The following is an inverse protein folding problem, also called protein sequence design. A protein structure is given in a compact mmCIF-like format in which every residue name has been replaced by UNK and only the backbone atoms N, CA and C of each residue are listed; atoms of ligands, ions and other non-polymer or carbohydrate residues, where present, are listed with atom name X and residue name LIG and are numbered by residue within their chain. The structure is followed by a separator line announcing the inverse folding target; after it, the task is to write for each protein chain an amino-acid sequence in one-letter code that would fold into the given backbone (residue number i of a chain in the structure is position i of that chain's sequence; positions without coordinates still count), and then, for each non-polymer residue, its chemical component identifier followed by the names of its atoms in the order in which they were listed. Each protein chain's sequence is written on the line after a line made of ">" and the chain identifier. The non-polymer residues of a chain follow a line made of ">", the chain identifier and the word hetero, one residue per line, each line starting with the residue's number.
data_IF_967419419682
#
_entry.id   IF_967419419682
#
_cell.length_a   1.000
_cell.length_b   1.000
_cell.length_c   1.000
_cell.angle_alpha   90.00
_cell.angle_beta   90.00
_cell.angle_gamma   90.00
#
_symmetry.space_group_name_H-M   'P 1'
#
loop_
_entity.id
_entity.type
_entity.pdbx_description
1 polymer ?
#
# COMPACT_ATOMS: atom_id res chain seq x y z
N UNK A 1 -27.65 -12.72 -12.04
CA UNK A 1 -27.42 -11.14 -11.88
C UNK A 1 -26.23 -10.96 -10.71
N UNK A 2 -25.21 -10.58 -11.42
CA UNK A 2 -23.87 -10.31 -10.47
C UNK A 2 -23.89 -9.35 -10.25
N UNK A 3 -24.10 -9.06 -8.34
CA UNK A 3 -24.47 -7.22 -8.00
C UNK A 3 -23.35 -6.76 -8.25
N UNK A 4 -23.71 -5.39 -8.98
CA UNK A 4 -22.71 -4.24 -9.43
C UNK A 4 -22.03 -3.54 -7.96
N UNK A 5 -21.92 -4.15 -7.03
CA UNK A 5 -21.40 -3.44 -5.65
C UNK A 5 -20.11 -3.44 -6.01
N UNK A 6 -19.43 -2.40 -5.66
CA UNK A 6 -17.99 -1.79 -5.78
C UNK A 6 -17.12 -1.75 -6.76
N UNK A 7 -17.90 -1.20 -8.01
CA UNK A 7 -16.27 -0.40 -8.80
C UNK A 7 -15.43 0.08 -7.97
N UNK A 8 -14.34 -0.50 -7.46
CA UNK A 8 -13.00 -0.12 -7.28
C UNK A 8 -12.88 0.70 -8.75
N UNK A 9 -13.06 2.29 -8.36
CA UNK A 9 -12.76 3.29 -9.38
C UNK A 9 -11.34 3.18 -9.24
N UNK A 10 -10.68 2.03 -10.49
CA UNK A 10 -9.61 1.46 -11.03
C UNK A 10 -8.71 3.21 -11.33
N UNK A 11 -8.48 3.79 -10.32
CA UNK A 11 -8.13 5.29 -11.13
C UNK A 11 -7.57 4.87 -11.98
N UNK A 12 -7.17 5.82 -12.92
CA UNK A 12 -6.66 5.86 -14.65
C UNK A 12 -5.72 6.14 -14.60
N UNK A 13 -4.86 6.64 -13.03
CA UNK A 13 -3.72 7.43 -13.17
C UNK A 13 -3.74 7.30 -11.53
N UNK A 14 -2.62 6.81 -10.98
CA UNK A 14 -1.64 6.84 -9.82
C UNK A 14 -0.66 7.75 -9.67
N UNK A 15 -0.93 8.81 -8.55
CA UNK A 15 0.66 9.82 -8.26
C UNK A 15 1.23 9.17 -7.20
N UNK A 16 2.40 8.83 -8.01
CA UNK A 16 3.84 8.33 -6.90
C UNK A 16 4.07 9.53 -6.20
N UNK A 17 4.43 8.95 -4.61
CA UNK A 17 4.86 9.85 -4.01
C UNK A 17 6.25 9.21 -3.21
N UNK A 18 7.19 8.96 -3.97
CA UNK A 18 8.50 8.65 -4.31
C UNK A 18 9.11 9.83 -3.63
N UNK A 19 10.07 9.66 -2.79
CA UNK A 19 10.93 11.12 -2.83
C UNK A 19 10.74 12.68 -2.89
N UNK A 20 9.18 12.55 -2.26
CA UNK A 20 8.51 13.77 -2.26
C UNK A 20 8.96 14.22 -0.60
N UNK A 21 9.81 13.76 -0.13
CA UNK A 21 10.01 14.18 1.24
C UNK A 21 8.89 15.06 1.76
N UNK A 22 9.24 16.20 2.88
CA UNK A 22 8.90 17.59 3.25
C UNK A 22 7.44 17.92 1.99
N UNK A 23 7.45 17.57 0.70
CA UNK A 23 6.48 18.56 -0.01
C UNK A 23 5.53 17.55 -0.21
N UNK A 24 5.06 16.21 0.10
CA UNK A 24 4.63 15.35 -0.23
C UNK A 24 2.75 15.16 -0.13
N UNK A 25 2.57 16.22 0.97
CA UNK A 25 1.37 16.69 1.49
C UNK A 25 1.03 17.30 -0.06
N UNK A 26 1.33 18.34 -0.19
CA UNK A 26 1.07 19.72 -1.27
C UNK A 26 1.03 18.91 -2.06
N UNK A 27 1.93 18.08 -3.09
CA UNK A 27 2.00 17.65 -4.13
C UNK A 27 1.04 16.57 -4.50
N UNK A 28 0.49 15.52 -3.39
CA UNK A 28 -0.48 14.87 -3.48
C UNK A 28 -1.83 15.68 -3.28
N UNK A 29 -1.43 16.95 -2.70
CA UNK A 29 -3.10 17.35 -2.66
C UNK A 29 -3.42 18.47 -4.30
N UNK A 30 -2.24 18.97 -4.73
CA UNK A 30 -2.12 19.30 -6.11
C UNK A 30 -2.48 17.84 -7.20
N UNK A 31 -2.07 17.36 -7.32
CA UNK A 31 -2.28 15.94 -7.99
C UNK A 31 -3.53 16.06 -8.22
N UNK A 32 -4.15 15.52 -7.00
CA UNK A 32 -6.12 15.15 -7.01
C UNK A 32 -6.33 16.52 -7.39
N UNK A 33 -6.10 17.66 -6.89
CA UNK A 33 -7.08 18.72 -7.65
C UNK A 33 -6.99 19.30 -8.53
N UNK A 34 -5.76 17.93 -9.62
CA UNK A 34 -5.65 17.95 -11.23
C UNK A 34 -6.28 17.33 -11.83
N UNK A 35 -7.04 16.10 -10.72
CA UNK A 35 -7.70 14.99 -11.64
C UNK A 35 -7.18 14.17 -11.12
N UNK A 36 -5.99 13.76 -11.00
CA UNK A 36 -5.75 12.24 -10.28
C UNK A 36 -6.64 12.00 -9.31
N UNK A 37 -6.87 10.58 -9.38
CA UNK A 37 -8.05 9.54 -7.75
C UNK A 37 -7.20 8.20 -7.50
N UNK A 38 -5.85 8.61 -8.32
CA UNK A 38 -5.04 7.25 -7.27
C UNK A 38 -3.65 7.69 -6.47
N UNK A 39 -3.34 7.27 -5.80
CA UNK A 39 -2.67 7.41 -4.55
C UNK A 39 -1.47 6.46 -4.16
N UNK A 40 0.04 6.40 -5.12
CA UNK A 40 0.60 5.36 -4.68
C UNK A 40 1.83 5.58 -3.40
N UNK A 41 1.71 4.86 -2.51
CA UNK A 41 3.16 5.15 -1.37
C UNK A 41 3.41 4.29 -1.08
N UNK A 42 4.05 3.91 -0.09
CA UNK A 42 4.59 3.07 0.53
C UNK A 42 5.35 2.89 2.54
N UNK A 43 4.87 1.75 2.89
CA UNK A 43 5.73 1.42 4.70
C UNK A 43 7.32 1.48 4.35
N UNK A 44 7.89 2.26 3.84
CA UNK A 44 9.10 2.65 3.65
C UNK A 44 9.86 3.97 3.45
N UNK A 45 9.87 4.36 5.11
CA UNK A 45 10.72 5.69 5.27
C UNK A 45 11.59 6.03 4.64
N UNK A 46 12.48 5.17 3.95
CA UNK A 46 13.73 6.02 3.20
C UNK A 46 13.08 6.69 2.12
N UNK A 47 12.02 6.32 1.68
CA UNK A 47 11.93 6.63 -0.28
C UNK A 47 10.47 7.53 -0.19
N UNK A 48 9.96 7.23 0.73
CA UNK A 48 8.30 7.76 1.19
C UNK A 48 7.88 8.24 2.30
N UNK A 49 7.09 9.39 2.54
CA UNK A 49 6.14 9.82 3.58
C UNK A 49 4.81 9.70 4.27
N UNK A 50 4.27 8.15 4.39
CA UNK A 50 2.87 7.88 4.53
C UNK A 50 1.90 8.80 5.36
N UNK A 51 2.63 9.59 6.67
CA UNK A 51 1.95 10.40 7.38
C UNK A 51 1.52 11.74 6.48
N UNK A 52 2.68 11.85 5.69
CA UNK A 52 2.18 13.51 4.73
C UNK A 52 1.48 13.32 3.82
N UNK A 53 1.00 11.62 3.59
CA UNK A 53 -0.14 11.38 2.62
C UNK A 53 -1.05 11.40 3.84
N UNK A 54 -1.17 10.93 4.34
CA UNK A 54 -2.19 10.97 5.59
C UNK A 54 -2.94 12.59 5.55
N UNK A 55 -1.90 13.29 5.92
CA UNK A 55 -2.19 14.59 6.11
C UNK A 55 -2.68 15.29 4.76
N UNK A 56 -2.59 14.91 3.38
CA UNK A 56 -3.32 15.29 2.39
C UNK A 56 -4.28 14.77 1.78
N UNK A 57 -4.53 13.35 2.40
CA UNK A 57 -6.35 13.23 2.72
C UNK A 57 -7.06 14.06 3.60
N UNK A 58 -6.49 14.52 4.61
CA UNK A 58 -7.10 15.36 5.94
C UNK A 58 -7.39 16.56 5.28
N UNK A 59 -6.94 16.65 4.46
CA UNK A 59 -6.92 18.44 3.54
C UNK A 59 -7.94 18.16 2.12
N UNK A 60 -7.47 17.05 1.81
CA UNK A 60 -8.81 16.82 0.51
C UNK A 60 -10.32 17.47 0.82
N UNK A 61 -10.44 16.68 2.34
CA UNK A 61 -11.75 17.03 2.51
C UNK A 61 -12.75 18.55 2.26
N UNK A 62 -11.10 19.51 2.63
CA UNK A 62 -11.96 20.62 2.93
C UNK A 62 -12.23 21.41 1.13
N UNK A 63 -11.96 20.35 0.64
CA UNK A 63 -12.04 20.30 -1.24
C UNK A 63 -13.31 19.22 -1.73
N UNK A 64 -14.34 18.82 -0.39
CA UNK A 64 -15.03 17.94 -0.71
C UNK A 64 -14.73 16.86 -1.62
N UNK A 65 -13.42 16.17 -1.09
CA UNK A 65 -13.15 15.10 -1.74
C UNK A 65 -12.95 14.16 -0.99
N UNK A 66 -13.49 13.34 -0.51
CA UNK A 66 -14.06 11.94 0.33
C UNK A 66 -13.12 10.59 0.17
N UNK A 67 -12.69 10.30 0.83
CA UNK A 67 -11.45 8.97 1.29
C UNK A 67 -12.14 7.78 0.16
N UNK A 68 -13.49 7.79 0.34
CA UNK A 68 -14.37 6.80 -0.82
C UNK A 68 -14.28 6.88 -2.32
N UNK A 69 -13.24 8.07 -2.79
CA UNK A 69 -13.56 8.83 -3.99
C UNK A 69 -12.15 8.30 -4.65
N UNK A 70 -11.05 7.71 -3.91
CA UNK A 70 -9.79 8.11 -3.83
C UNK A 70 -9.40 6.01 -4.20
N UNK A 71 -8.51 6.00 -4.91
CA UNK A 71 -7.64 4.81 -4.44
C UNK A 71 -6.46 4.93 -4.14
N UNK A 72 -6.37 4.44 -3.02
CA UNK A 72 -5.01 4.14 -2.21
C UNK A 72 -4.12 3.23 -1.99
N UNK A 73 -3.07 3.10 -2.82
CA UNK A 73 -2.06 2.01 -2.55
C UNK A 73 -1.19 2.49 -1.80
N UNK A 74 -0.72 1.28 -1.24
CA UNK A 74 0.39 0.81 -0.15
C UNK A 74 1.19 -0.29 -0.08
N UNK A 75 2.35 -0.34 0.30
CA UNK A 75 3.18 -1.41 0.53
C UNK A 75 4.07 -2.05 1.66
N UNK A 76 3.73 -3.10 1.95
CA UNK A 76 4.93 -3.95 2.44
C UNK A 76 6.39 -3.97 1.98
N UNK A 77 6.95 -3.41 2.48
CA UNK A 77 8.17 -3.61 2.00
C UNK A 77 9.42 -4.57 3.07
N UNK A 78 9.58 -5.76 2.23
CA UNK A 78 10.40 -6.52 3.07
C UNK A 78 11.68 -5.91 3.62
N UNK A 79 12.67 -6.48 4.72
CA UNK A 79 13.78 -5.74 5.03
C UNK A 79 14.90 -5.55 4.61
N UNK A 80 15.17 -6.17 3.23
CA UNK A 80 16.29 -5.89 2.48
C UNK A 80 16.12 -4.59 1.68
N UNK A 81 15.11 -4.22 1.49
CA UNK A 81 14.31 -3.13 1.05
C UNK A 81 14.55 -1.86 2.02
N UNK A 82 14.35 -2.01 3.46
CA UNK A 82 14.36 -1.04 4.33
C UNK A 82 15.82 -0.49 4.65
N UNK A 83 15.70 1.12 4.87
CA UNK A 83 16.64 1.78 5.67
C UNK A 83 16.72 1.11 7.36
N UNK A 84 18.09 0.32 7.60
CA UNK A 84 18.32 -0.52 8.95
C UNK A 84 17.80 0.54 9.93
N UNK A 85 17.94 1.59 9.75
CA UNK A 85 17.84 2.62 10.57
C UNK A 85 16.06 3.31 11.16
N UNK A 86 15.50 3.07 9.95
CA UNK A 86 14.01 3.48 10.03
C UNK A 86 13.46 1.93 9.57
N UNK A 87 13.12 1.09 10.80
CA UNK A 87 12.56 -0.21 9.65
C UNK A 87 10.64 0.11 10.83
N UNK A 88 9.51 -0.24 9.73
CA UNK A 88 8.29 0.35 10.62
C UNK A 88 7.68 -1.09 11.31
N UNK A 89 8.87 -1.90 11.75
CA UNK A 89 8.20 -3.35 12.53
C UNK A 89 9.23 -3.76 12.97
N UNK A 90 9.32 -4.64 13.70
CA UNK A 90 10.23 -5.23 14.24
C UNK A 90 10.75 -6.05 13.85
N UNK A 91 12.25 -6.04 13.30
CA UNK A 91 13.14 -6.69 12.12
C UNK A 91 13.34 -8.29 13.11
N UNK A 92 12.95 -8.91 13.83
CA UNK A 92 13.38 -10.03 14.46
C UNK A 92 12.42 -10.78 15.05
N UNK A 93 10.87 -10.01 14.28
CA UNK A 93 9.81 -11.30 14.22
C UNK A 93 9.51 -11.62 13.15
N UNK A 94 8.72 -13.14 13.24
CA UNK A 94 8.41 -13.55 12.66
C UNK A 94 7.57 -12.47 11.27
N UNK A 95 7.79 -13.58 9.41
CA UNK A 95 7.44 -12.20 8.68
C UNK A 95 6.18 -11.87 8.72
N UNK A 96 5.14 -12.99 9.00
CA UNK A 96 3.73 -12.57 8.91
C UNK A 96 3.68 -11.53 10.07
N UNK A 97 3.95 -11.13 11.33
CA UNK A 97 3.68 -10.43 12.20
C UNK A 97 4.62 -9.18 11.16
N UNK A 98 5.78 -8.84 11.34
CA UNK A 98 6.05 -7.90 10.35
C UNK A 98 5.16 -7.36 9.35
N UNK A 99 4.39 -8.05 8.52
CA UNK A 99 4.17 -7.65 7.50
C UNK A 99 2.48 -7.23 8.13
N UNK A 100 2.07 -7.67 9.15
CA UNK A 100 1.04 -7.09 10.17
C UNK A 100 1.08 -6.16 10.55
N UNK A 101 2.64 -5.70 11.15
CA UNK A 101 2.96 -4.55 12.03
C UNK A 101 3.24 -3.58 11.17
N UNK A 102 3.77 -3.59 9.80
CA UNK A 102 4.00 -2.35 8.76
C UNK A 102 2.59 -2.26 8.16
N UNK A 103 1.73 -3.00 8.21
CA UNK A 103 0.21 -2.49 7.69
C UNK A 103 -0.26 -1.50 8.39
N UNK A 104 -0.31 -1.98 10.25
CA UNK A 104 -0.81 -1.32 11.14
C UNK A 104 0.13 -0.24 11.25
N UNK A 105 1.03 0.25 10.88
CA UNK A 105 1.76 1.23 10.38
C UNK A 105 1.24 2.31 9.57
N UNK A 106 1.23 1.85 8.47
CA UNK A 106 0.66 2.54 7.37
C UNK A 106 -0.95 2.98 7.55
N UNK A 107 -1.82 2.24 8.15
CA UNK A 107 -3.08 2.78 8.62
C UNK A 107 -3.08 3.81 9.67
N UNK A 108 -2.24 3.76 10.05
CA UNK A 108 -1.51 5.03 11.53
C UNK A 108 -1.27 6.25 10.75
N UNK A 109 -0.28 6.20 9.83
CA UNK A 109 0.54 6.71 8.86
C UNK A 109 -0.67 7.52 7.89
N UNK A 110 -1.74 6.90 7.86
CA UNK A 110 -2.53 7.21 6.15
C UNK A 110 -3.86 7.68 7.18
N UNK A 111 -3.70 7.43 8.02
CA UNK A 111 -5.23 7.91 8.57
C UNK A 111 -6.41 6.99 7.82
N UNK A 112 -6.11 5.94 7.93
CA UNK A 112 -7.41 5.44 6.70
C UNK A 112 -7.33 4.08 7.44
N UNK A 113 -8.59 3.67 7.61
CA UNK A 113 -9.19 2.27 8.51
C UNK A 113 -8.68 0.85 7.23
N UNK A 114 -8.62 1.26 5.71
CA UNK A 114 -8.20 -0.08 4.77
C UNK A 114 -7.38 1.29 3.74
N UNK A 115 -7.15 0.24 2.66
CA UNK A 115 -6.26 0.62 1.32
C UNK A 115 -7.09 -0.31 0.46
N UNK A 116 -7.07 0.65 -0.30
CA UNK A 116 -7.25 0.20 -1.96
C UNK A 116 -6.81 -1.18 -2.37
N UNK A 117 -5.31 -0.80 -2.27
CA UNK A 117 -4.54 -1.84 -2.91
C UNK A 117 -3.47 -1.47 -1.62
N UNK A 118 -2.87 -3.12 -1.18
CA UNK A 118 -1.78 -3.52 -0.62
C UNK A 118 -0.75 -4.03 -1.60
N UNK A 119 0.52 -4.04 -1.86
CA UNK A 119 1.26 -4.51 -2.73
C UNK A 119 2.68 -5.22 -2.11
N UNK A 120 2.94 -6.42 -2.40
CA UNK A 120 4.23 -6.53 -2.03
C UNK A 120 5.47 -6.07 -2.57
N UNK A 121 6.12 -5.32 -2.26
CA UNK A 121 7.33 -4.12 -3.30
C UNK A 121 8.29 -4.86 -3.67
N UNK A 122 8.35 -6.16 -3.26
CA UNK A 122 9.05 -7.19 -3.75
C UNK A 122 9.32 -8.82 -3.59
N UNK A 123 9.48 -9.42 -4.43
CA UNK A 123 9.90 -11.21 -4.20
C UNK A 123 10.42 -11.18 -3.28
N UNK A 124 10.12 -12.27 -2.02
CA UNK A 124 11.02 -12.96 -1.20
C UNK A 124 11.55 -14.27 -1.28
N UNK A 125 12.57 -14.67 -1.52
CA UNK A 125 13.19 -15.79 -1.51
C UNK A 125 13.26 -16.41 0.09
N UNK A 126 13.73 -17.90 -0.16
CA UNK A 126 12.95 -18.67 -0.69
C UNK A 126 11.68 -18.77 -0.97
N UNK A 127 11.45 -19.52 -1.84
CA UNK A 127 9.91 -19.26 -2.00
C UNK A 127 8.70 -19.75 -1.15
N UNK A 128 8.70 -20.87 -0.44
CA UNK A 128 8.15 -20.97 1.11
C UNK A 128 8.17 -19.70 2.10
N UNK A 129 9.21 -18.36 2.00
CA UNK A 129 8.93 -17.54 2.47
C UNK A 129 7.95 -16.71 1.94
N UNK A 130 7.95 -16.79 0.39
CA UNK A 130 7.27 -16.04 -0.63
C UNK A 130 5.53 -16.46 -0.55
N UNK A 131 5.65 -17.58 -0.36
CA UNK A 131 4.28 -17.71 -0.26
C UNK A 131 3.32 -17.58 1.47
N UNK A 132 4.30 -17.82 2.79
CA UNK A 132 4.43 -16.89 3.68
C UNK A 132 3.28 -15.90 3.97
N UNK A 133 4.41 -14.98 2.81
CA UNK A 133 3.90 -13.43 3.02
C UNK A 133 2.81 -13.26 2.22
N UNK A 134 2.49 -13.97 1.22
CA UNK A 134 1.30 -13.52 0.55
C UNK A 134 0.06 -14.00 1.16
N UNK A 135 0.30 -15.67 1.98
CA UNK A 135 -0.63 -15.86 2.93
C UNK A 135 -1.07 -14.85 4.12
N UNK A 136 -0.22 -14.11 4.81
CA UNK A 136 -0.10 -13.04 5.48
C UNK A 136 -1.22 -11.81 5.28
N UNK A 137 -0.29 -11.27 3.81
CA UNK A 137 -1.59 -10.50 3.24
C UNK A 137 -2.98 -10.91 2.73
N UNK A 138 -3.42 -11.71 2.42
CA UNK A 138 -4.37 -12.17 2.01
C UNK A 138 -5.13 -12.31 3.37
N UNK A 139 -4.41 -12.62 4.02
CA UNK A 139 -5.53 -12.49 5.79
C UNK A 139 -5.63 -10.64 6.06
N UNK A 140 -5.21 -9.81 5.93
CA UNK A 140 -5.20 -8.78 5.60
C UNK A 140 -6.59 -8.23 4.46
N UNK A 141 -6.55 -9.06 3.85
CA UNK A 141 -7.53 -8.56 2.74
C UNK A 141 -8.43 -9.34 2.99
N UNK A 142 -8.90 -10.57 3.72
CA UNK A 142 -10.05 -11.19 3.95
C UNK A 142 -10.36 -10.29 5.64
N UNK A 143 -9.75 -10.00 5.88
CA UNK A 143 -9.96 -8.83 7.52
C UNK A 143 -11.04 -7.58 6.93
N UNK A 144 -10.78 -7.76 5.35
CA UNK A 144 -11.42 -5.91 4.93
C UNK A 144 -10.11 -4.71 5.07
N UNK A 145 -9.01 -5.20 5.42
CA UNK A 145 -8.34 -3.74 5.04
C UNK A 145 -7.43 -3.65 3.90
N UNK A 146 -7.69 -5.05 3.16
CA UNK A 146 -6.83 -4.44 2.07
C UNK A 146 -7.82 -5.08 0.58
N UNK A 147 -8.33 -4.25 -0.04
CA UNK A 147 -9.47 -4.84 -1.47
C UNK A 147 -9.23 -5.53 -2.13
N UNK A 148 -7.64 -5.21 -2.56
CA UNK A 148 -6.73 -6.17 -2.99
C UNK A 148 -5.57 -6.01 -3.07
N UNK A 149 -4.64 -7.10 -3.61
CA UNK A 149 -3.45 -7.40 -3.08
C UNK A 149 -2.75 -7.29 -4.84
N UNK A 150 -1.23 -7.24 -4.31
CA UNK A 150 -0.44 -6.97 -5.70
C UNK A 150 1.07 -7.57 -5.50
N UNK A 151 1.83 -7.81 -6.09
CA UNK A 151 3.48 -7.58 -6.06
C UNK A 151 3.89 -6.60 -7.14
N UNK A 152 4.88 -6.11 -6.67
CA UNK A 152 5.97 -5.33 -7.62
C UNK A 152 7.47 -5.57 -7.73
N UNK A 153 7.98 -5.28 -8.85
CA UNK A 153 9.23 -5.93 -9.12
C UNK A 153 9.34 -7.38 -9.37
N UNK A 154 8.27 -8.38 -9.97
CA UNK A 154 7.82 -9.69 -10.03
C UNK A 154 8.06 -9.99 -11.84
N UNK A 155 9.44 -9.96 -12.31
CA UNK A 155 9.65 -10.44 -13.73
C UNK A 155 9.28 -12.41 -13.89
N UNK A 156 8.69 -12.90 -12.92
CA UNK A 156 8.78 -14.43 -12.75
C UNK A 156 6.70 -14.60 -13.08
N UNK A 157 6.93 -14.88 -14.84
CA UNK A 157 5.46 -15.26 -14.87
C UNK A 157 4.61 -16.27 -14.18
N UNK A 158 5.83 -17.33 -13.54
CA UNK A 158 5.14 -18.54 -12.50
C UNK A 158 4.35 -17.90 -11.65
N UNK A 159 5.75 -17.72 -10.64
CA UNK A 159 5.09 -16.70 -9.26
C UNK A 159 4.11 -16.20 -9.35
N UNK A 160 3.86 -15.12 -10.49
CA UNK A 160 2.60 -14.53 -10.56
C UNK A 160 0.91 -15.36 -10.79
N UNK A 161 1.38 -16.45 -11.67
CA UNK A 161 0.41 -17.14 -11.96
C UNK A 161 -0.30 -17.97 -10.55
N UNK A 162 1.17 -18.37 -9.83
CA UNK A 162 0.98 -19.35 -8.14
C UNK A 162 0.04 -18.79 -7.37
N UNK A 163 0.36 -16.89 -7.35
CA UNK A 163 -0.16 -16.04 -6.04
C UNK A 163 -1.57 -15.85 -6.63
N UNK A 164 -1.73 -15.99 -7.75
CA UNK A 164 -3.30 -15.61 -8.34
C UNK A 164 -3.96 -16.54 -8.21
N UNK A 165 -3.34 -17.79 -7.94
CA UNK A 165 -4.16 -18.86 -7.55
C UNK A 165 -4.26 -19.56 -6.28
N UNK A 166 -3.43 -18.75 -5.42
CA UNK A 166 -3.35 -18.48 -4.03
C UNK A 166 -4.76 -18.34 -3.28
#
# INVERSE_FOLDING_TARGET
>A
MVDNCCRCKNAEYNYGTAWKKERTADLVVEAIRAGFRGIDTACQPKHYNEALVGVALHRLKDYGIERKELFLQTKFTPLLGQDPGQVPYDKSAPLELQIAQSFEASKINLQAEYVDSLILHSPIAPHSQMMRAWGAMEKIHKTGGARQLGISNCYNAKLIKELYAA
#
